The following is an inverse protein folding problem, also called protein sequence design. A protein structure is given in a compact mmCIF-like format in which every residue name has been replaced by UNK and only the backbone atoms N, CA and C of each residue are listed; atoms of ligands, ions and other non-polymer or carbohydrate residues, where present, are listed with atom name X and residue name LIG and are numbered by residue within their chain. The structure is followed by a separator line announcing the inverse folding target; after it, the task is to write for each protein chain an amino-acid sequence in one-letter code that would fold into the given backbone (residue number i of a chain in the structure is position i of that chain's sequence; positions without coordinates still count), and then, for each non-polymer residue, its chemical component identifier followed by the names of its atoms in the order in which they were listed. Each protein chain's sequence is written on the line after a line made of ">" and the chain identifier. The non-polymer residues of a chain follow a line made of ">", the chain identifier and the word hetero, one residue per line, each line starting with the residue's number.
data_IF_032858964630
#
_entry.id   IF_032858964630
#
_cell.length_a   1.000
_cell.length_b   1.000
_cell.length_c   1.000
_cell.angle_alpha   90.00
_cell.angle_beta   90.00
_cell.angle_gamma   90.00
#
_symmetry.space_group_name_H-M   'P 1'
#
loop_
_entity.id
_entity.type
_entity.pdbx_description
1 polymer ?
#
# COMPACT_ATOMS: atom_id res chain seq x y z
N UNK A 1 74.43 -5.62 -2.93
CA UNK A 1 73.37 -6.14 -4.10
C UNK A 1 72.22 -6.24 -3.09
N UNK A 2 72.30 -6.90 -1.57
CA UNK A 2 71.24 -7.42 -0.84
C UNK A 2 69.80 -6.32 -0.47
N UNK A 3 69.76 -5.05 -0.42
CA UNK A 3 69.10 -4.16 -0.38
C UNK A 3 68.04 -3.49 -1.34
N UNK A 4 68.60 -4.02 -2.64
CA UNK A 4 67.82 -3.96 -3.87
C UNK A 4 66.81 -4.93 -4.01
N UNK A 5 67.67 -6.38 -3.98
CA UNK A 5 66.18 -7.19 -3.93
C UNK A 5 65.31 -7.56 -2.71
N UNK A 6 66.04 -6.88 -1.42
CA UNK A 6 64.65 -6.70 -0.77
C UNK A 6 63.94 -5.97 -0.97
N UNK A 7 64.10 -4.65 -1.51
CA UNK A 7 63.10 -3.64 -2.34
C UNK A 7 62.18 -4.32 -3.12
N UNK A 8 62.80 -5.31 -3.94
CA UNK A 8 61.63 -6.07 -5.06
C UNK A 8 60.86 -6.88 -4.61
N UNK A 9 61.47 -7.75 -3.41
CA UNK A 9 60.09 -8.59 -2.95
C UNK A 9 59.63 -7.91 -1.85
N UNK A 10 59.69 -6.98 -1.53
CA UNK A 10 58.41 -6.27 -0.61
C UNK A 10 57.07 -5.73 -1.50
N UNK A 11 57.90 -5.43 -2.96
CA UNK A 11 57.37 -4.54 -4.01
C UNK A 11 56.12 -5.80 -4.61
N UNK A 12 56.65 -6.60 -4.95
CA UNK A 12 56.43 -8.03 -5.38
C UNK A 12 55.24 -8.93 -4.66
N UNK A 13 55.71 -8.74 -3.12
CA UNK A 13 54.50 -8.55 -2.16
C UNK A 13 53.18 -7.81 -1.83
N UNK A 14 53.74 -6.21 -1.95
CA UNK A 14 52.76 -5.54 -2.06
C UNK A 14 51.62 -5.89 -3.08
N UNK A 15 52.35 -5.91 -4.38
CA UNK A 15 51.23 -6.17 -5.47
C UNK A 15 50.44 -7.48 -5.82
N UNK A 16 50.56 -8.41 -5.23
CA UNK A 16 50.14 -9.33 -4.92
C UNK A 16 48.85 -9.29 -3.65
N UNK A 17 49.35 -8.25 -2.72
CA UNK A 17 48.24 -8.11 -1.68
C UNK A 17 47.45 -7.10 -2.04
N UNK A 18 47.52 -6.21 -3.13
CA UNK A 18 46.38 -5.51 -4.02
C UNK A 18 45.71 -6.45 -4.84
N UNK A 19 46.41 -7.10 -5.63
CA UNK A 19 45.89 -7.95 -6.67
C UNK A 19 44.40 -8.85 -6.18
N UNK A 20 45.23 -9.55 -4.82
CA UNK A 20 44.12 -10.29 -3.86
C UNK A 20 42.81 -9.25 -3.17
N UNK A 21 43.33 -7.81 -2.70
CA UNK A 21 42.26 -7.01 -2.50
C UNK A 21 41.66 -6.42 -3.50
N UNK A 22 41.50 -6.33 -4.58
CA UNK A 22 41.09 -6.00 -6.35
C UNK A 22 40.03 -7.01 -6.26
N UNK A 23 40.31 -7.84 -6.15
CA UNK A 23 39.62 -9.84 -6.18
C UNK A 23 38.37 -9.51 -5.35
N UNK A 24 38.84 -9.44 -4.23
CA UNK A 24 37.57 -9.14 -3.16
C UNK A 24 36.86 -8.19 -3.02
N UNK A 25 37.54 -7.47 -3.63
CA UNK A 25 36.43 -6.27 -3.71
C UNK A 25 35.66 -6.35 -4.20
N UNK A 26 36.35 -6.79 -5.97
CA UNK A 26 34.80 -7.24 -7.00
C UNK A 26 34.33 -8.01 -6.94
N UNK A 27 33.89 -9.20 -6.19
CA UNK A 27 33.67 -10.28 -5.91
C UNK A 27 32.30 -9.40 -4.65
N UNK A 28 32.60 -8.79 -3.62
CA UNK A 28 31.65 -8.42 -2.79
C UNK A 28 30.79 -7.60 -3.78
N UNK A 29 31.25 -6.63 -4.46
CA UNK A 29 30.33 -5.75 -5.33
C UNK A 29 29.47 -6.46 -6.72
N UNK A 30 29.89 -7.64 -6.70
CA UNK A 30 29.02 -8.72 -7.53
C UNK A 30 28.11 -9.55 -7.24
N UNK A 31 28.28 -9.51 -5.46
CA UNK A 31 27.37 -10.35 -4.65
C UNK A 31 26.17 -9.10 -4.22
N UNK A 32 26.48 -7.71 -3.63
CA UNK A 32 25.90 -6.90 -3.42
C UNK A 32 25.04 -6.20 -4.88
N UNK A 33 25.68 -6.18 -6.26
CA UNK A 33 24.55 -6.13 -7.33
C UNK A 33 23.40 -7.32 -7.53
N UNK A 34 23.87 -8.35 -7.01
CA UNK A 34 22.17 -9.60 -7.02
C UNK A 34 21.59 -9.40 -5.60
N UNK A 35 22.36 -8.80 -4.85
CA UNK A 35 20.95 -8.85 -3.57
C UNK A 35 20.48 -7.37 -4.03
N UNK A 36 20.58 -6.33 -4.76
CA UNK A 36 20.36 -4.76 -4.99
C UNK A 36 19.48 -5.70 -6.09
N UNK A 37 19.23 -6.12 -6.75
CA UNK A 37 18.30 -6.62 -8.24
C UNK A 37 17.25 -7.59 -7.47
N UNK A 38 17.60 -8.37 -6.47
CA UNK A 38 17.13 -9.09 -5.66
C UNK A 38 15.78 -8.07 -5.16
N UNK A 39 16.15 -7.43 -4.45
CA UNK A 39 15.87 -6.76 -3.38
C UNK A 39 14.95 -5.80 -3.91
N UNK A 40 14.98 -5.28 -5.14
CA UNK A 40 14.37 -4.68 -6.23
C UNK A 40 12.80 -4.92 -7.11
N UNK A 41 13.41 -6.37 -7.01
CA UNK A 41 12.49 -7.39 -7.97
C UNK A 41 11.03 -7.37 -6.90
N UNK A 42 11.42 -7.62 -5.03
CA UNK A 42 10.79 -7.87 -3.93
C UNK A 42 9.82 -6.92 -3.70
N UNK A 43 10.23 -5.55 -3.88
CA UNK A 43 10.36 -4.25 -3.64
C UNK A 43 8.77 -4.27 -4.82
N UNK A 44 9.43 -4.01 -6.25
CA UNK A 44 8.01 -4.05 -7.39
C UNK A 44 6.88 -5.04 -7.23
N UNK A 45 6.85 -6.40 -6.68
CA UNK A 45 6.08 -7.57 -6.51
C UNK A 45 5.43 -6.82 -5.69
N UNK A 46 5.46 -6.43 -4.19
CA UNK A 46 4.81 -5.68 -3.00
C UNK A 46 3.97 -4.79 -3.89
N UNK A 47 4.95 -3.52 -4.36
CA UNK A 47 4.36 -2.22 -5.16
C UNK A 47 2.98 -2.84 -5.97
N UNK A 48 2.92 -4.32 -6.69
CA UNK A 48 2.15 -4.51 -7.11
C UNK A 48 1.00 -4.79 -7.18
N UNK A 49 1.25 -5.39 -5.92
CA UNK A 49 0.07 -6.11 -4.54
C UNK A 49 -0.67 -5.26 -4.19
N UNK A 50 0.13 -4.10 -3.63
CA UNK A 50 -1.01 -2.90 -2.94
C UNK A 50 -1.48 -2.17 -4.33
N UNK A 51 -0.92 -2.13 -5.22
CA UNK A 51 -1.89 -1.65 -6.22
C UNK A 51 -3.06 -2.31 -6.76
N UNK A 52 -3.17 -3.17 -6.56
CA UNK A 52 -4.45 -4.42 -6.79
C UNK A 52 -4.88 -4.38 -5.78
N UNK A 53 -4.71 -4.39 -4.67
CA UNK A 53 -5.69 -4.38 -3.71
C UNK A 53 -6.35 -2.79 -3.22
N UNK A 54 -5.49 -2.03 -3.61
CA UNK A 54 -5.88 -0.65 -3.54
C UNK A 54 -7.17 -0.36 -4.54
N UNK A 55 -6.86 -0.94 -5.96
CA UNK A 55 -8.01 -1.30 -6.92
C UNK A 55 -9.56 -2.17 -6.48
N UNK A 56 -9.30 -3.28 -5.65
CA UNK A 56 -9.92 -3.97 -5.75
C UNK A 56 -10.68 -3.30 -4.40
N UNK A 57 -10.30 -2.79 -3.71
CA UNK A 57 -11.43 -1.70 -2.77
C UNK A 57 -12.02 -0.75 -3.61
N UNK A 58 -11.42 0.15 -4.12
CA UNK A 58 -12.10 1.17 -4.95
C UNK A 58 -13.44 0.66 -5.39
N UNK A 59 -13.03 -0.36 -6.43
CA UNK A 59 -14.21 -1.36 -7.28
C UNK A 59 -15.22 -1.66 -6.96
N UNK A 60 -15.21 -2.03 -5.41
CA UNK A 60 -15.97 -2.71 -4.07
C UNK A 60 -16.60 -1.94 -3.66
N UNK A 61 -16.14 -0.28 -3.37
CA UNK A 61 -16.67 0.93 -2.92
C UNK A 61 -17.68 1.57 -4.48
N UNK A 62 -16.87 1.24 -5.35
CA UNK A 62 -18.19 1.71 -6.92
C UNK A 62 -19.35 1.08 -6.92
N UNK A 63 -19.66 -0.02 -6.17
CA UNK A 63 -20.32 -0.92 -6.14
C UNK A 63 -21.96 -0.24 -5.21
N UNK A 64 -21.54 0.41 -4.53
CA UNK A 64 -22.25 1.90 -4.08
C UNK A 64 -22.35 3.05 -4.25
N UNK A 65 -22.11 3.15 -5.99
CA UNK A 65 -22.02 4.70 -6.18
C UNK A 65 -20.50 5.00 -6.59
N UNK A 66 -21.02 6.06 -8.20
CA UNK A 66 -19.79 6.17 -8.34
C UNK A 66 -18.56 7.05 -8.10
N UNK A 67 -19.26 8.07 -7.08
CA UNK A 67 -18.24 9.41 -6.13
C UNK A 67 -18.02 7.88 -4.66
N UNK A 68 -18.49 7.03 -4.42
CA UNK A 68 -18.05 6.94 -2.89
C UNK A 68 -16.93 6.14 -2.90
N UNK A 69 -16.50 5.99 -3.45
CA UNK A 69 -14.53 5.95 -3.09
C UNK A 69 -14.25 7.59 -2.61
N UNK A 70 -14.45 7.95 -3.14
CA UNK A 70 -13.55 9.48 -3.04
C UNK A 70 -14.53 10.24 -1.62
N UNK A 71 -15.68 9.86 -1.68
CA UNK A 71 -16.31 10.26 -0.42
C UNK A 71 -16.25 9.65 0.66
N UNK A 72 -15.97 8.49 0.76
CA UNK A 72 -15.25 7.60 2.01
C UNK A 72 -13.62 8.00 2.19
N UNK A 73 -13.37 8.60 1.42
CA UNK A 73 -11.46 9.06 1.95
C UNK A 73 -11.55 10.31 2.38
N UNK A 74 -12.99 11.19 1.54
CA UNK A 74 -12.80 12.43 2.28
C UNK A 74 -13.23 12.64 3.36
N UNK A 75 -14.43 11.51 4.05
CA UNK A 75 -14.39 11.15 5.18
C UNK A 75 -13.70 10.78 6.54
N UNK A 76 -12.79 9.69 6.23
CA UNK A 76 -11.57 10.03 6.56
C UNK A 76 -10.86 10.78 6.96
N UNK A 77 -10.74 12.10 6.26
CA UNK A 77 -9.83 12.90 6.16
C UNK A 77 -10.20 14.42 6.97
N UNK A 78 -11.51 14.10 7.18
CA UNK A 78 -12.04 14.63 7.82
C UNK A 78 -11.85 14.93 9.33
N UNK A 79 -11.77 16.18 10.28
CA UNK A 79 -11.29 15.78 10.97
C UNK A 79 -12.20 17.16 12.05
N UNK A 80 -13.58 17.45 11.48
CA UNK A 80 -14.69 18.35 12.42
C UNK A 80 -15.36 17.56 12.66
N UNK A 81 -15.49 16.21 13.11
CA UNK A 81 -16.03 15.22 13.93
C UNK A 81 -16.20 15.31 14.93
N UNK A 82 -17.46 15.65 15.77
CA UNK A 82 -17.44 15.11 17.12
C UNK A 82 -17.34 13.96 18.04
N UNK A 83 -18.30 13.22 17.15
CA UNK A 83 -17.83 11.73 17.39
C UNK A 83 -16.82 11.06 16.72
N UNK A 84 -17.07 9.65 16.79
CA UNK A 84 -16.24 9.07 15.80
C UNK A 84 -16.56 8.92 14.09
N UNK A 85 -15.46 9.00 13.53
CA UNK A 85 -15.64 8.89 12.12
C UNK A 85 -16.78 8.05 11.89
N UNK A 86 -17.37 8.36 11.13
CA UNK A 86 -18.68 7.85 9.85
C UNK A 86 -18.46 6.65 9.42
N UNK A 87 -18.92 5.42 9.70
CA UNK A 87 -18.88 4.23 9.34
C UNK A 87 -20.01 3.69 8.17
N UNK A 88 -19.22 3.26 7.07
CA UNK A 88 -20.31 3.26 6.01
C UNK A 88 -19.35 2.93 4.41
N UNK A 89 -19.95 2.77 3.58
CA UNK A 89 -21.39 2.52 3.34
C UNK A 89 -21.58 1.04 3.60
N UNK A 90 -22.90 1.28 4.62
CA UNK A 90 -23.25 -0.51 5.63
C UNK A 90 -22.93 -1.24 4.31
N UNK A 91 -23.64 -1.67 3.49
CA UNK A 91 -23.12 -2.74 2.43
C UNK A 91 -21.84 -3.49 2.43
N UNK A 92 -20.56 -2.21 2.82
CA UNK A 92 -19.16 -3.09 2.72
C UNK A 92 -19.05 -3.71 3.86
N UNK A 93 -19.69 -3.78 5.15
CA UNK A 93 -19.88 -5.19 6.04
C UNK A 93 -20.99 -5.72 6.38
N UNK A 94 -21.52 -6.06 5.28
CA UNK A 94 -22.10 -6.95 5.48
C UNK A 94 -22.03 -8.27 4.21
N UNK A 95 -21.67 -9.46 4.85
CA UNK A 95 -21.59 -10.40 4.35
C UNK A 95 -22.91 -11.87 3.52
N UNK A 96 -23.01 -11.76 2.61
CA UNK A 96 -24.63 -12.47 2.20
C UNK A 96 -23.52 -13.94 2.30
N UNK A 97 -24.25 -14.75 3.38
CA UNK A 97 -23.68 -16.46 3.68
C UNK A 97 -24.27 -17.25 2.52
N UNK A 98 -25.28 -16.91 2.29
CA UNK A 98 -26.31 -17.45 0.89
C UNK A 98 -26.44 -16.81 -0.41
N UNK A 99 -26.18 -16.72 -1.21
CA UNK A 99 -26.28 -15.66 -2.71
C UNK A 99 -27.95 -16.10 -2.82
N UNK A 100 -28.44 -16.79 -2.87
CA UNK A 100 -29.73 -16.84 -3.42
C UNK A 100 -30.56 -16.25 -2.78
N UNK A 101 -30.09 -15.74 -1.78
CA UNK A 101 -30.74 -14.11 -0.90
C UNK A 101 -30.42 -12.99 -1.30
N UNK A 102 -29.43 -12.62 -2.34
CA UNK A 102 -29.64 -11.90 -2.86
C UNK A 102 -30.28 -10.97 -3.27
N UNK A 103 -31.06 -10.88 -3.85
CA UNK A 103 -32.46 -10.42 -4.71
C UNK A 103 -33.51 -9.96 -3.68
N UNK A 104 -33.24 -10.77 -2.62
CA UNK A 104 -34.34 -10.34 -1.49
C UNK A 104 -33.73 -9.45 -0.90
N UNK A 105 -32.63 -9.67 -0.13
CA UNK A 105 -32.30 -8.41 0.22
C UNK A 105 -32.03 -7.40 -0.05
N UNK A 106 -31.71 -7.48 -1.58
CA UNK A 106 -31.34 -6.05 -2.53
C UNK A 106 -32.66 -5.20 -1.90
N UNK A 107 -33.48 -5.49 -2.83
CA UNK A 107 -35.08 -5.17 -2.61
C UNK A 107 -35.74 -5.45 -1.33
N UNK A 108 -35.31 -5.63 -0.19
CA UNK A 108 -35.50 -5.33 1.35
C UNK A 108 -35.36 -4.27 2.10
N UNK A 109 -33.47 -3.77 1.74
CA UNK A 109 -32.66 -3.34 2.38
C UNK A 109 -31.40 -2.44 1.25
N UNK A 110 -32.11 -2.25 0.35
CA UNK A 110 -30.81 -2.18 -0.49
C UNK A 110 -30.48 -0.10 -0.57
N UNK A 111 -31.72 0.27 -0.22
CA UNK A 111 -31.17 2.15 -0.10
C UNK A 111 -30.81 1.88 1.35
N UNK A 112 -30.62 1.04 2.33
CA UNK A 112 -29.57 1.03 3.53
C UNK A 112 -28.44 1.12 3.33
N UNK A 113 -28.38 0.28 2.46
CA UNK A 113 -26.71 -0.38 2.21
C UNK A 113 -25.82 0.85 2.16
N UNK A 114 -25.70 1.81 1.35
CA UNK A 114 -25.55 2.92 0.78
C UNK A 114 -25.45 3.74 2.00
N UNK A 115 -26.34 3.76 2.83
CA UNK A 115 -26.10 4.52 4.48
C UNK A 115 -24.61 4.74 5.06
N UNK A 116 -24.48 5.19 6.07
CA UNK A 116 -23.78 5.53 6.98
C UNK A 116 -24.36 5.62 8.37
N UNK A 117 -23.44 5.43 9.32
CA UNK A 117 -23.63 5.16 11.06
C UNK A 117 -22.74 6.57 11.34
N UNK A 118 -23.44 7.10 12.24
CA UNK A 118 -22.93 8.74 12.98
C UNK A 118 -23.12 8.47 14.70
N UNK A 119 -22.69 9.25 15.08
CA UNK A 119 -22.50 9.16 16.68
C UNK A 119 -23.58 10.56 16.88
N UNK A 120 -23.40 11.67 16.38
CA UNK A 120 -24.00 12.66 16.68
C UNK A 120 -24.89 13.33 16.07
N UNK A 121 -26.12 14.54 16.30
CA UNK A 121 -26.12 14.93 15.38
C UNK A 121 -25.72 15.99 14.23
N UNK A 122 -24.70 17.00 14.75
CA UNK A 122 -23.55 17.45 14.25
C UNK A 122 -23.08 16.89 13.33
N UNK A 123 -22.62 15.73 13.59
CA UNK A 123 -22.24 14.86 12.60
C UNK A 123 -22.89 14.36 11.48
N UNK A 124 -23.98 14.18 11.84
CA UNK A 124 -25.12 13.77 10.66
C UNK A 124 -25.30 14.74 9.82
N UNK A 125 -25.52 16.15 10.05
CA UNK A 125 -25.51 17.39 9.84
C UNK A 125 -24.25 17.29 8.41
N UNK A 126 -22.93 17.21 9.01
CA UNK A 126 -22.42 17.25 8.05
C UNK A 126 -21.47 16.48 7.29
N UNK A 127 -21.83 15.22 7.34
CA UNK A 127 -22.11 13.82 6.73
C UNK A 127 -23.03 14.37 5.57
N UNK A 128 -24.35 14.81 5.87
CA UNK A 128 -25.50 14.85 4.91
C UNK A 128 -24.38 16.28 3.94
N UNK A 129 -24.37 17.04 4.34
CA UNK A 129 -23.74 18.33 2.87
C UNK A 129 -22.42 17.65 2.26
N UNK A 130 -21.82 16.46 2.86
CA UNK A 130 -20.81 15.51 1.99
C UNK A 130 -21.55 15.04 1.14
N UNK A 131 -22.61 14.44 1.38
CA UNK A 131 -23.47 12.69 0.50
C UNK A 131 -23.94 14.14 -0.68
N UNK A 132 -24.83 15.22 -0.32
CA UNK A 132 -25.25 16.42 -1.19
C UNK A 132 -24.40 16.79 -2.48
N UNK A 133 -22.96 17.07 -1.86
CA UNK A 133 -21.48 17.66 -3.00
C UNK A 133 -21.38 16.40 -3.50
N UNK A 134 -21.40 15.20 -3.42
CA UNK A 134 -21.35 13.93 -4.45
C UNK A 134 -22.24 13.37 -4.84
N UNK A 135 -23.52 13.45 -5.30
CA UNK A 135 -24.75 13.60 -5.52
C UNK A 135 -25.61 12.14 -5.08
N UNK A 136 -25.16 11.50 -4.00
CA UNK A 136 -25.73 10.83 -3.11
C UNK A 136 -26.66 10.90 -2.19
#
# INVERSE_FOLDING_TARGET
>A
MDAARTRFDAVEKQQAELSHQEEESRRRKDEMEVDLRRTERERNEVEKAIKDMQSQKENRLRAFGHSMPELVERISQEKRWRGRTPVGPFGRYIKLERPEFANVLESTIGRLLNNFVVETFEDKRLLSQMLDRHGL
#
